data_IF_549939055209
#
_entry.id   IF_549939055209
#
_cell.length_a   1.000
_cell.length_b   1.000
_cell.length_c   1.000
_cell.angle_alpha   90.00
_cell.angle_beta   90.00
_cell.angle_gamma   90.00
#
_symmetry.space_group_name_H-M   'P 1'
#
loop_
_entity.id
_entity.type
_entity.pdbx_description
1 polymer ?
#
# COMPACT_ATOMS: atom_id res chain seq x y z
N UNK A 1 -31.80 7.26 11.41
CA UNK A 1 -31.02 7.80 11.42
C UNK A 1 -29.24 7.57 11.16
N UNK A 2 -28.26 7.60 10.51
CA UNK A 2 -26.98 7.45 10.55
C UNK A 2 -25.78 8.18 10.97
N UNK A 3 -24.97 7.38 12.04
CA UNK A 3 -24.67 8.45 12.98
C UNK A 3 -23.06 8.46 12.62
N UNK A 4 -22.72 7.63 11.56
CA UNK A 4 -21.34 7.90 11.98
C UNK A 4 -21.02 6.78 10.47
N UNK A 5 -20.14 6.88 9.92
CA UNK A 5 -19.24 6.55 8.56
C UNK A 5 -18.37 5.97 8.73
N UNK A 6 -17.43 4.82 8.38
CA UNK A 6 -15.97 4.95 8.24
C UNK A 6 -15.44 4.28 7.18
N UNK A 7 -14.38 4.51 7.07
CA UNK A 7 -13.48 4.61 5.49
C UNK A 7 -12.26 3.73 6.03
N UNK A 8 -12.13 2.67 5.04
CA UNK A 8 -10.57 2.04 5.24
C UNK A 8 -9.85 3.19 4.46
N UNK A 9 -8.44 3.04 4.80
CA UNK A 9 -7.67 4.34 4.33
C UNK A 9 -6.91 4.12 2.95
N UNK A 10 -6.44 2.96 2.80
CA UNK A 10 -5.66 2.04 1.93
C UNK A 10 -6.30 1.85 0.33
N UNK A 11 -6.14 2.64 -0.41
CA UNK A 11 -6.85 2.55 -1.85
C UNK A 11 -8.70 2.64 -1.60
N UNK A 12 -8.57 3.18 -0.36
CA UNK A 12 -10.34 3.57 -0.52
C UNK A 12 -10.48 4.89 -0.02
N UNK A 13 -9.73 5.75 1.15
CA UNK A 13 -9.57 7.59 1.29
C UNK A 13 -8.37 7.58 0.67
N UNK A 14 -7.09 6.65 0.51
CA UNK A 14 -5.99 7.09 -0.11
C UNK A 14 -5.05 6.21 -1.16
N UNK A 15 -4.62 7.20 -2.44
CA UNK A 15 -3.67 5.48 -3.06
C UNK A 15 -2.37 5.66 -1.95
N UNK A 16 -2.45 4.68 -1.17
CA UNK A 16 -1.40 4.61 -0.69
C UNK A 16 0.23 3.73 -1.17
N UNK A 17 -0.16 3.05 -2.32
CA UNK A 17 -0.06 2.18 -2.79
C UNK A 17 1.85 2.38 -2.85
N UNK A 18 2.18 3.88 -3.71
CA UNK A 18 3.33 3.96 -3.87
C UNK A 18 4.33 4.16 -2.71
N UNK A 19 3.86 4.85 -1.15
CA UNK A 19 4.26 4.98 -0.36
C UNK A 19 5.09 3.57 0.64
N UNK A 20 3.25 2.52 0.13
CA UNK A 20 4.20 0.82 0.74
C UNK A 20 4.75 0.51 0.24
N UNK A 21 5.03 0.90 -0.98
CA UNK A 21 5.98 0.43 -2.14
C UNK A 21 7.65 0.56 -1.82
N UNK A 22 7.77 2.24 -1.45
CA UNK A 22 8.82 2.80 -0.92
C UNK A 22 8.94 2.10 0.45
N UNK A 23 8.38 2.18 1.08
CA UNK A 23 8.64 1.10 2.69
C UNK A 23 9.11 0.18 2.32
N UNK A 24 8.54 -0.81 1.40
CA UNK A 24 8.99 -2.02 1.18
C UNK A 24 10.23 -2.22 0.09
N UNK A 25 10.26 -1.66 -0.79
CA UNK A 25 11.88 -1.44 -1.44
C UNK A 25 13.14 -1.08 -0.55
N UNK A 26 12.78 -0.29 0.76
CA UNK A 26 13.75 0.52 1.33
C UNK A 26 14.05 -1.01 2.70
N UNK A 27 13.11 -2.01 3.04
CA UNK A 27 13.25 -2.65 3.78
C UNK A 27 14.01 -4.18 2.91
N UNK A 28 13.31 -4.11 1.90
CA UNK A 28 14.02 -4.88 0.66
C UNK A 28 16.03 -4.56 0.61
N UNK A 29 16.18 -3.01 0.34
CA UNK A 29 17.20 -3.26 0.19
C UNK A 29 18.25 -3.41 1.54
N UNK A 30 18.23 -3.14 2.97
CA UNK A 30 18.61 -3.15 3.90
C UNK A 30 19.00 -4.72 4.01
N UNK A 31 18.40 -6.16 2.88
CA UNK A 31 18.33 -7.19 3.47
C UNK A 31 19.31 -7.79 2.36
N UNK A 32 19.47 -6.51 1.30
CA UNK A 32 20.57 -7.31 0.21
C UNK A 32 19.63 -7.15 -1.32
N UNK A 33 18.30 -7.41 -1.31
CA UNK A 33 17.14 -8.41 -1.91
C UNK A 33 16.91 -7.05 -3.13
N UNK A 34 16.93 -7.41 -4.83
CA UNK A 34 16.61 -6.19 -5.79
C UNK A 34 15.26 -5.74 -5.51
N UNK A 35 15.36 -4.23 -5.59
CA UNK A 35 13.66 -3.97 -5.60
C UNK A 35 12.36 -5.15 -6.35
N UNK A 36 11.22 -4.45 -6.32
CA UNK A 36 10.10 -4.95 -6.57
C UNK A 36 9.22 -3.81 -7.43
N UNK A 37 8.82 -3.71 -8.65
CA UNK A 37 8.13 -3.27 -9.63
C UNK A 37 6.98 -2.60 -8.83
N UNK A 38 6.31 -1.75 -8.68
CA UNK A 38 5.52 -1.18 -8.35
C UNK A 38 3.84 -1.52 -8.78
N UNK A 39 3.78 -2.22 -9.88
CA UNK A 39 3.29 -3.21 -10.43
C UNK A 39 2.72 -4.67 -9.82
N UNK A 40 3.82 -4.76 -9.27
CA UNK A 40 4.06 -6.28 -8.33
C UNK A 40 3.23 -5.68 -7.10
N UNK A 41 3.83 -4.56 -6.69
CA UNK A 41 3.46 -4.26 -4.95
C UNK A 41 2.14 -3.46 -5.01
N UNK A 42 1.45 -3.46 -5.80
CA UNK A 42 0.22 -2.16 -6.08
C UNK A 42 -1.04 -3.76 -5.54
N UNK A 43 -1.24 -4.46 -6.18
CA UNK A 43 -1.82 -5.48 -5.38
C UNK A 43 -2.20 -5.79 -4.15
N UNK A 44 -1.04 -5.85 -3.61
CA UNK A 44 -0.74 -6.26 -2.25
C UNK A 44 -1.16 -5.29 -1.10
N UNK A 45 -1.02 -3.67 -1.46
CA UNK A 45 -1.06 -2.16 -0.90
C UNK A 45 -2.59 -2.17 -0.43
N UNK A 46 -3.28 -3.07 -1.41
CA UNK A 46 -4.93 -2.53 -1.18
C UNK A 46 -5.79 -3.93 -1.43
N UNK A 47 -6.67 -4.15 -0.40
CA UNK A 47 -7.51 -5.28 -0.96
C UNK A 47 -8.76 -4.66 -1.64
N UNK A 48 -9.07 -3.65 -1.57
CA UNK A 48 -10.41 -2.84 -2.69
C UNK A 48 -11.88 -3.31 -2.55
N UNK A 49 -11.71 -4.00 -0.90
CA UNK A 49 -13.24 -4.23 -0.68
C UNK A 49 -14.14 -3.15 -0.54
#
# INVERSE_FOLDING_TARGET
MIKAVLFDLDGTFADTAPDLAAALNHTRATRGLPPLPLETIRPQASHGS
#
